data_IF_683149576320
#
_entry.id   IF_683149576320
#
_cell.length_a   1.000
_cell.length_b   1.000
_cell.length_c   1.000
_cell.angle_alpha   90.00
_cell.angle_beta   90.00
_cell.angle_gamma   90.00
#
_symmetry.space_group_name_H-M   'P 1'
#
loop_
_entity.id
_entity.type
_entity.pdbx_description
1 polymer ?
#
# COMPACT_ATOMS: atom_id res chain seq x y z
N UNK A 1 26.38 13.66 1.31
CA UNK A 1 25.02 14.11 1.35
C UNK A 1 24.57 14.27 2.70
N UNK A 2 23.61 14.73 3.36
CA UNK A 2 22.78 15.00 4.51
C UNK A 2 22.51 13.49 4.77
N UNK A 3 22.87 12.72 6.78
CA UNK A 3 22.41 11.64 7.10
C UNK A 3 20.70 11.91 8.04
N UNK A 4 19.85 11.11 7.42
CA UNK A 4 18.75 11.31 8.26
C UNK A 4 18.64 9.74 8.80
N UNK A 5 17.89 9.72 9.86
CA UNK A 5 17.36 8.54 10.44
C UNK A 5 16.04 7.90 9.57
N UNK A 6 15.93 6.37 9.23
CA UNK A 6 15.17 6.35 8.68
C UNK A 6 14.41 4.87 9.59
N UNK A 7 13.48 4.98 10.63
CA UNK A 7 12.94 3.90 11.33
C UNK A 7 11.99 2.96 11.42
N UNK A 8 12.04 2.63 9.43
CA UNK A 8 11.72 1.38 9.01
C UNK A 8 12.81 0.38 8.60
N UNK A 9 13.90 0.98 8.59
CA UNK A 9 15.34 0.35 8.56
C UNK A 9 16.09 0.51 9.84
N UNK A 10 15.48 0.72 10.66
CA UNK A 10 15.76 0.71 12.28
C UNK A 10 17.95 1.45 12.59
N UNK A 11 18.12 2.83 11.14
CA UNK A 11 19.34 2.69 11.05
C UNK A 11 19.37 4.41 10.49
N UNK A 12 20.27 5.03 10.72
CA UNK A 12 20.84 6.42 9.70
C UNK A 12 21.25 5.82 8.35
N UNK A 13 21.14 6.71 7.51
CA UNK A 13 21.07 6.05 5.98
C UNK A 13 21.36 8.16 5.45
N UNK A 14 22.53 7.35 3.84
CA UNK A 14 22.25 9.18 3.31
C UNK A 14 21.18 9.49 2.76
N UNK A 15 20.84 10.65 2.19
CA UNK A 15 19.49 10.86 1.88
C UNK A 15 20.33 12.47 1.23
N UNK A 16 20.26 12.72 -0.35
CA UNK A 16 20.09 13.99 -1.07
C UNK A 16 19.86 14.97 -0.43
N UNK A 17 18.42 15.36 0.72
CA UNK A 17 18.23 16.46 1.40
C UNK A 17 17.88 16.32 3.06
N UNK A 18 18.08 17.49 3.44
CA UNK A 18 18.29 16.94 5.18
C UNK A 18 16.40 16.56 4.89
N UNK A 19 16.10 16.03 6.19
CA UNK A 19 14.65 15.32 6.26
C UNK A 19 13.88 16.47 7.27
N UNK A 20 13.01 16.47 6.19
CA UNK A 20 11.59 17.47 6.39
C UNK A 20 10.34 16.64 6.62
N UNK A 21 9.96 16.65 7.92
CA UNK A 21 8.68 16.22 8.48
C UNK A 21 7.34 17.03 7.52
N UNK A 22 6.24 16.86 7.36
CA UNK A 22 4.96 17.29 6.85
C UNK A 22 4.53 17.43 8.63
N UNK A 23 3.26 18.39 8.50
CA UNK A 23 2.25 18.68 9.44
C UNK A 23 2.06 17.21 9.76
N UNK A 24 1.86 16.86 8.80
CA UNK A 24 1.11 15.38 8.78
C UNK A 24 1.20 14.65 7.54
N UNK A 25 1.12 12.82 7.86
CA UNK A 25 2.16 12.18 6.63
C UNK A 25 0.36 11.21 6.37
N UNK A 26 -0.12 11.62 4.68
CA UNK A 26 -1.18 11.11 4.13
C UNK A 26 0.02 9.62 4.45
N UNK A 27 -0.80 8.55 4.27
CA UNK A 27 -0.56 7.47 5.27
C UNK A 27 -2.06 6.23 4.01
N UNK A 28 -1.87 4.90 4.34
CA UNK A 28 -3.00 4.11 3.78
C UNK A 28 -2.08 2.32 4.47
N UNK A 29 -3.40 1.91 4.83
CA UNK A 29 -2.84 0.56 5.17
C UNK A 29 -3.83 -0.99 4.14
N UNK A 30 -3.62 -1.64 3.99
CA UNK A 30 -4.00 -2.23 2.68
C UNK A 30 -3.99 -3.80 3.34
N UNK A 31 -5.29 -4.90 3.62
CA UNK A 31 -5.34 -6.12 3.93
C UNK A 31 -5.12 -6.69 3.32
N UNK A 32 -3.85 -7.33 2.65
CA UNK A 32 -4.05 -8.52 1.93
C UNK A 32 -4.58 -10.16 1.84
N UNK A 33 -5.03 -10.06 3.52
CA UNK A 33 -5.57 -11.21 3.29
C UNK A 33 -7.28 -11.34 3.10
N UNK A 34 -7.97 -10.01 3.11
CA UNK A 34 -9.16 -9.63 2.00
C UNK A 34 -8.93 -9.23 0.78
N UNK A 35 -7.65 -9.18 -0.22
CA UNK A 35 -7.83 -8.75 -1.46
C UNK A 35 -8.16 -10.01 -2.26
N UNK A 36 -8.89 -9.69 -3.32
CA UNK A 36 -9.93 -10.40 -4.24
C UNK A 36 -8.96 -10.17 -5.53
N UNK A 37 -8.45 -9.48 -5.97
CA UNK A 37 -8.26 -9.07 -7.17
C UNK A 37 -8.35 -8.42 -8.35
N UNK A 38 -10.05 -7.79 -8.13
CA UNK A 38 -11.19 -7.57 -8.72
C UNK A 38 -10.55 -5.94 -9.75
N UNK A 39 -9.76 -5.32 -9.55
CA UNK A 39 -9.69 -4.56 -10.01
C UNK A 39 -10.35 -3.27 -9.92
N UNK A 40 -11.31 -3.47 -8.90
CA UNK A 40 -11.94 -1.76 -8.97
C UNK A 40 -11.68 -0.87 -8.71
N UNK A 41 -10.44 -0.99 -7.86
CA UNK A 41 -9.64 0.41 -7.03
C UNK A 41 -9.09 0.76 -8.54
N UNK A 42 -7.94 0.15 -9.18
CA UNK A 42 -7.52 0.13 -10.48
C UNK A 42 -8.36 1.29 -11.42
N UNK A 43 -9.37 0.68 -11.65
CA UNK A 43 -10.97 1.32 -12.41
C UNK A 43 -11.24 2.78 -11.96
N UNK A 44 -11.44 2.88 -11.07
CA UNK A 44 -12.35 3.88 -9.74
C UNK A 44 -10.81 5.26 -10.25
N UNK A 45 -9.36 4.94 -9.93
CA UNK A 45 -8.56 6.01 -10.08
C UNK A 45 -8.53 6.22 -11.64
N UNK A 46 -8.43 5.07 -13.00
CA UNK A 46 -8.45 5.49 -14.09
C UNK A 46 -9.56 5.99 -14.61
N UNK A 47 -10.44 5.87 -14.26
CA UNK A 47 -12.08 6.89 -14.81
C UNK A 47 -11.79 8.30 -13.73
N UNK A 48 -10.92 8.37 -12.56
CA UNK A 48 -11.20 9.68 -11.83
C UNK A 48 -10.11 10.52 -12.16
N UNK A 49 -9.23 10.09 -12.63
CA UNK A 49 -7.99 10.35 -12.98
C UNK A 49 -6.78 10.65 -14.20
N UNK A 50 -6.85 9.28 -14.88
CA UNK A 50 -5.48 9.07 -15.83
C UNK A 50 -6.55 8.36 -17.49
N UNK A 51 -7.64 9.22 -17.68
CA UNK A 51 -8.55 9.06 -18.79
C UNK A 51 -8.28 9.81 -19.74
N UNK A 52 -7.40 11.33 -19.80
CA UNK A 52 -7.14 11.71 -20.58
C UNK A 52 -5.52 11.27 -21.67
N UNK A 53 -5.57 12.04 -22.91
CA UNK A 53 -4.09 11.87 -23.70
C UNK A 53 -3.49 11.49 -23.33
N UNK A 54 -2.71 10.30 -23.68
CA UNK A 54 -1.19 10.04 -23.28
C UNK A 54 -1.12 9.55 -21.73
N UNK A 55 -2.51 9.11 -20.93
CA UNK A 55 -2.21 8.50 -19.77
C UNK A 55 -3.01 7.24 -19.53
N UNK A 56 -3.34 6.77 -21.33
CA UNK A 56 -3.86 5.21 -21.54
C UNK A 56 -3.48 4.38 -20.57
N UNK A 57 -2.00 3.78 -20.89
CA UNK A 57 -1.11 3.02 -19.77
C UNK A 57 -1.19 3.83 -18.52
N UNK A 58 -1.32 5.24 -17.98
CA UNK A 58 -0.95 5.11 -16.63
C UNK A 58 -2.14 4.49 -15.44
N UNK A 59 -1.58 3.35 -15.29
CA UNK A 59 -2.40 3.47 -13.87
C UNK A 59 -1.45 3.49 -12.28
N UNK A 60 -2.02 4.31 -12.08
CA UNK A 60 -1.44 5.33 -10.61
C UNK A 60 -2.13 4.18 -9.63
N UNK A 61 -3.08 3.76 -9.71
CA UNK A 61 -3.63 2.29 -8.98
C UNK A 61 -3.08 1.18 -9.84
N UNK A 62 -2.91 0.28 -9.67
CA UNK A 62 -2.94 -1.05 -10.12
C UNK A 62 -2.70 -2.26 -9.12
N UNK A 63 -3.46 -3.26 -9.76
CA UNK A 63 -2.99 -5.14 -8.93
C UNK A 63 -2.25 -5.39 -9.67
N UNK A 64 -1.35 -5.96 -8.51
CA UNK A 64 -0.80 -7.29 -9.55
C UNK A 64 -1.19 -8.89 -9.39
N UNK A 65 -0.58 -9.82 -9.68
CA UNK A 65 -0.53 -11.09 -8.71
C UNK A 65 0.66 -11.21 -8.73
N UNK A 66 1.32 -12.13 -7.00
CA UNK A 66 2.24 -12.15 -7.00
C UNK A 66 2.70 -14.09 -6.64
N UNK A 67 3.85 -14.54 -7.00
CA UNK A 67 5.08 -13.93 -7.79
C UNK A 67 5.40 -13.32 -8.81
N UNK A 68 4.39 -14.08 -10.04
CA UNK A 68 4.76 -13.30 -11.31
C UNK A 68 4.09 -12.31 -12.35
N UNK A 69 3.41 -11.87 -11.28
CA UNK A 69 2.60 -10.52 -12.14
C UNK A 69 3.35 -9.33 -11.47
N UNK A 70 3.64 -8.17 -12.22
CA UNK A 70 4.46 -7.28 -12.25
C UNK A 70 4.13 -5.78 -13.13
N UNK A 71 3.69 -4.77 -12.88
CA UNK A 71 3.39 -3.18 -13.58
C UNK A 71 4.50 -2.13 -13.21
N UNK A 72 5.34 -1.46 -13.59
CA UNK A 72 6.12 -2.37 -15.32
C UNK A 72 6.60 -3.71 -14.75
N UNK A 73 7.23 -4.84 -16.11
CA UNK A 73 7.43 -5.87 -15.92
C UNK A 73 9.12 -5.70 -14.84
N UNK A 74 8.83 -6.53 -14.00
CA UNK A 74 10.22 -6.85 -13.32
C UNK A 74 10.26 -5.68 -12.44
N UNK A 75 9.98 -4.17 -12.23
CA UNK A 75 10.24 -3.55 -11.56
C UNK A 75 10.59 -3.38 -10.47
N UNK A 76 10.37 -4.36 -9.40
CA UNK A 76 10.97 -5.19 -8.04
C UNK A 76 12.37 -5.94 -8.35
N UNK A 77 12.38 -6.90 -8.93
CA UNK A 77 12.95 -7.89 -9.16
C UNK A 77 14.36 -7.50 -9.83
N UNK A 78 14.20 -6.53 -10.76
CA UNK A 78 15.50 -6.23 -11.70
C UNK A 78 16.02 -4.60 -10.39
N UNK A 79 15.58 -3.94 -9.71
CA UNK A 79 16.16 -3.45 -8.80
C UNK A 79 16.79 -4.15 -7.67
N UNK A 80 16.04 -5.52 -7.17
CA UNK A 80 16.57 -5.96 -6.19
C UNK A 80 18.09 -6.80 -6.52
N UNK A 81 18.17 -7.32 -7.79
CA UNK A 81 19.08 -7.58 -8.75
C UNK A 81 20.31 -6.80 -8.68
N UNK A 82 19.50 -5.51 -8.68
CA UNK A 82 20.95 -4.12 -9.04
C UNK A 82 22.21 -3.96 -7.67
N UNK A 83 20.88 -4.34 -6.30
CA UNK A 83 21.56 -4.12 -5.35
C UNK A 83 22.16 -4.96 -5.02
N UNK A 84 22.13 -6.26 -5.53
CA UNK A 84 22.53 -7.76 -5.03
C UNK A 84 22.34 -8.03 -3.74
N UNK A 85 22.41 -9.17 -3.23
CA UNK A 85 22.12 -9.92 -1.92
C UNK A 85 22.54 -8.39 -0.77
N UNK A 86 21.41 -8.76 0.43
CA UNK A 86 21.49 -7.82 1.15
C UNK A 86 21.23 -8.37 2.66
N UNK A 87 21.30 -7.95 4.03
CA UNK A 87 21.04 -8.39 5.16
C UNK A 87 20.22 -7.81 6.10
N UNK A 88 19.54 -8.15 7.18
CA UNK A 88 19.04 -7.76 8.58
C UNK A 88 20.05 -8.12 9.50
N UNK A 89 20.30 -7.69 10.08
CA UNK A 89 20.27 -8.08 11.90
C UNK A 89 19.35 -7.50 13.24
N UNK A 90 18.37 -8.70 13.31
CA UNK A 90 17.34 -8.75 13.45
C UNK A 90 16.05 -7.37 12.99
N UNK A 91 16.16 -6.00 13.37
CA UNK A 91 15.13 -5.37 13.04
C UNK A 91 15.65 -4.19 12.18
N UNK A 92 16.87 -4.27 12.01
CA UNK A 92 18.33 -3.31 11.36
C UNK A 92 18.72 -4.09 10.22
N UNK A 93 18.26 -3.19 9.03
CA UNK A 93 18.57 -3.30 7.46
C UNK A 93 20.13 -3.02 7.76
N UNK A 94 21.43 -3.65 7.21
CA UNK A 94 22.43 -3.71 7.35
C UNK A 94 23.36 -3.78 6.30
N UNK A 95 22.36 -3.84 5.00
CA UNK A 95 22.91 -3.40 3.69
C UNK A 95 22.75 -1.89 3.15
N UNK A 96 23.08 -2.01 1.79
CA UNK A 96 22.96 -0.36 1.02
C UNK A 96 21.22 0.01 0.88
N UNK A 97 20.96 1.22 0.96
CA UNK A 97 19.66 1.52 0.36
C UNK A 97 19.96 1.80 -1.08
N UNK A 98 18.70 2.68 -1.73
CA UNK A 98 19.43 2.71 -3.18
C UNK A 98 20.25 3.95 -3.36
N UNK A 99 19.78 4.43 -2.29
CA UNK A 99 20.82 6.55 -2.43
C UNK A 99 22.26 5.55 -1.97
N UNK A 100 22.55 5.00 -0.95
CA UNK A 100 23.82 4.27 -0.86
C UNK A 100 24.60 3.88 -1.92
N UNK A 101 23.74 3.10 -2.68
CA UNK A 101 24.17 2.60 -3.87
C UNK A 101 24.43 3.17 -5.19
N UNK A 102 23.71 4.32 -5.39
CA UNK A 102 23.52 5.34 -6.48
C UNK A 102 24.45 5.56 -7.47
N UNK A 103 25.40 5.21 -8.63
CA UNK A 103 26.17 5.58 -9.28
C UNK A 103 26.56 7.13 -9.08
N UNK A 104 27.70 7.38 -9.21
CA UNK A 104 28.19 9.35 -9.72
C UNK A 104 27.63 9.48 -10.81
N UNK A 105 27.02 10.79 -10.05
CA UNK A 105 25.86 12.04 -11.00
C UNK A 105 24.65 11.45 -10.58
N UNK A 106 24.33 10.14 -10.12
CA UNK A 106 22.70 9.89 -10.18
C UNK A 106 22.03 9.96 -8.25
N UNK A 107 21.14 10.39 -8.43
CA UNK A 107 20.87 10.49 -6.50
C UNK A 107 19.66 9.65 -6.31
N UNK A 108 19.72 8.58 -6.79
CA UNK A 108 19.37 7.03 -6.58
C UNK A 108 19.78 5.63 -7.62
N UNK A 109 19.88 4.72 -7.23
CA UNK A 109 20.24 3.49 -7.78
C UNK A 109 18.73 3.30 -8.26
N UNK A 110 18.54 3.10 -9.68
CA UNK A 110 17.50 2.33 -10.87
C UNK A 110 18.10 2.49 -12.42
N UNK A 111 16.37 2.13 -12.88
CA UNK A 111 16.19 2.23 -14.33
C UNK A 111 15.02 2.59 -15.21
N UNK A 112 15.33 3.34 -16.16
CA UNK A 112 14.08 3.85 -16.56
C UNK A 112 13.98 2.42 -17.49
N UNK A 113 12.38 1.78 -17.18
CA UNK A 113 11.72 1.00 -17.95
C UNK A 113 11.43 1.05 -19.33
N UNK A 114 11.49 0.55 -20.09
CA UNK A 114 11.26 0.67 -21.68
C UNK A 114 9.69 0.44 -21.80
N UNK A 115 9.31 0.89 -23.46
CA UNK A 115 7.86 1.25 -23.44
C UNK A 115 7.08 -0.22 -23.38
N UNK A 116 7.92 -1.07 -23.89
CA UNK A 116 7.00 -2.85 -23.71
C UNK A 116 7.16 -3.29 -22.37
N UNK A 117 7.73 -2.40 -21.27
CA UNK A 117 7.25 -2.97 -19.96
C UNK A 117 6.11 -2.53 -19.54
N UNK A 118 5.62 -2.02 -19.95
CA UNK A 118 4.00 -1.06 -19.55
C UNK A 118 3.06 -1.36 -20.61
N UNK A 119 3.53 -2.63 -21.35
CA UNK A 119 2.51 -2.82 -22.40
C UNK A 119 0.86 -3.66 -21.96
N UNK A 120 1.70 -4.24 -21.19
CA UNK A 120 0.55 -5.56 -19.87
C UNK A 120 0.02 -5.00 -18.40
N UNK A 121 -0.83 -3.92 -18.32
CA UNK A 121 -1.05 -3.61 -16.91
C UNK A 121 -1.08 -4.65 -16.02
N UNK A 122 -1.45 -5.72 -16.76
CA UNK A 122 -1.93 -7.01 -15.53
C UNK A 122 -1.28 -8.55 -16.02
N UNK A 123 -0.23 -8.54 -16.47
CA UNK A 123 0.45 -9.92 -17.02
C UNK A 123 0.39 -10.77 -15.51
N UNK A 124 0.87 -12.11 -15.78
CA UNK A 124 0.73 -13.38 -14.84
C UNK A 124 -0.05 -12.81 -13.78
N UNK A 125 -1.56 -12.27 -14.38
CA UNK A 125 -2.51 -12.76 -13.09
C UNK A 125 -3.08 -14.13 -13.20
N UNK A 126 -3.79 -14.04 -12.03
CA UNK A 126 -3.97 -15.24 -11.15
C UNK A 126 -2.85 -16.17 -11.37
N UNK A 127 -1.53 -16.19 -11.60
CA UNK A 127 -0.49 -17.33 -11.87
C UNK A 127 0.16 -17.72 -10.78
N UNK A 128 0.08 -18.77 -10.00
CA UNK A 128 0.22 -19.37 -8.81
C UNK A 128 1.60 -19.86 -9.03
N UNK A 129 2.28 -19.35 -7.64
CA UNK A 129 3.84 -20.90 -7.44
C UNK A 129 3.32 -21.70 -6.85
N UNK A 130 4.31 -23.29 -7.33
CA UNK A 130 4.34 -24.73 -6.61
C UNK A 130 3.62 -25.22 -7.56
N UNK A 131 3.48 -26.55 -7.41
CA UNK A 131 2.80 -27.38 -7.90
C UNK A 131 2.08 -28.36 -7.16
N UNK A 132 0.92 -29.03 -7.42
CA UNK A 132 0.14 -29.79 -6.84
C UNK A 132 0.21 -31.42 -6.69
N UNK A 133 0.87 -32.58 -6.30
CA UNK A 133 1.12 -33.33 -6.11
C UNK A 133 -0.36 -34.09 -6.21
N UNK A 134 -0.91 -35.19 -6.98
CA UNK A 134 -2.01 -36.53 -6.48
C UNK A 134 -1.86 -36.48 -4.71
N UNK A 135 -2.96 -36.91 -4.59
CA UNK A 135 -3.58 -36.94 -2.85
C UNK A 135 -3.07 -35.78 -2.24
N UNK A 136 -2.67 -34.39 -2.69
CA UNK A 136 -2.47 -33.24 -1.79
C UNK A 136 -4.00 -32.78 -1.33
N UNK A 137 -3.93 -32.27 0.16
CA UNK A 137 -4.51 -31.62 0.52
C UNK A 137 -5.07 -30.14 1.31
N UNK A 138 -5.35 -29.47 1.54
CA UNK A 138 -5.17 -27.89 1.54
C UNK A 138 -4.51 -27.60 3.34
N UNK A 139 -2.85 -27.11 3.45
CA UNK A 139 -2.36 -27.34 4.50
C UNK A 139 -2.13 -25.47 4.33
N UNK A 140 -2.06 -24.77 5.77
CA UNK A 140 -1.57 -23.49 5.77
C UNK A 140 0.06 -23.69 6.44
N UNK A 141 0.86 -23.01 5.39
CA UNK A 141 1.13 -22.24 4.50
C UNK A 141 0.42 -23.09 2.81
N UNK A 142 -0.09 -22.67 2.06
CA UNK A 142 -0.15 -23.02 0.49
C UNK A 142 0.72 -23.91 -0.21
N UNK A 143 1.01 -25.26 -0.45
CA UNK A 143 1.61 -25.68 -1.47
C UNK A 143 1.74 -24.76 -2.62
N UNK A 144 0.54 -24.67 -3.16
CA UNK A 144 0.30 -23.77 -4.30
C UNK A 144 -0.06 -22.51 -3.86
N UNK A 145 0.30 -21.00 -4.23
CA UNK A 145 -0.01 -20.22 -3.31
C UNK A 145 0.50 -18.95 -4.75
N UNK A 146 -0.97 -17.81 -4.59
CA UNK A 146 0.02 -16.55 -5.18
C UNK A 146 -1.27 -15.69 -4.23
N UNK A 147 -1.15 -14.20 -4.92
CA UNK A 147 -1.87 -13.33 -3.78
C UNK A 147 -1.85 -11.76 -4.37
N UNK A 148 -2.79 -10.79 -4.46
CA UNK A 148 -3.00 -9.89 -5.06
C UNK A 148 -1.84 -8.68 -4.37
N UNK A 149 -1.36 -7.93 -4.82
CA UNK A 149 -0.84 -6.65 -4.05
C UNK A 149 -0.81 -5.61 -5.01
N UNK A 150 -2.25 -4.78 -4.54
CA UNK A 150 -2.49 -3.59 -4.91
C UNK A 150 -1.45 -2.34 -4.85
N UNK A 151 -1.36 -1.47 -5.65
CA UNK A 151 -0.01 -0.65 -5.34
C UNK A 151 -0.51 0.51 -6.00
N UNK A 152 0.18 1.50 -4.95
CA UNK A 152 -0.09 3.00 -5.76
C UNK A 152 1.29 3.86 -5.40
N UNK A 153 1.52 4.73 -5.72
CA UNK A 153 2.54 5.70 -4.93
C UNK A 153 2.74 5.71 -3.35
N UNK A 154 3.75 5.60 -2.74
CA UNK A 154 3.70 5.42 -1.77
C UNK A 154 3.64 7.21 -1.19
N UNK A 155 4.05 7.99 -1.30
CA UNK A 155 4.41 9.08 -1.21
C UNK A 155 5.38 9.49 -0.03
N UNK A 156 6.10 8.89 -0.09
CA UNK A 156 7.40 8.45 0.98
C UNK A 156 8.09 9.74 1.43
N UNK A 157 8.13 9.56 2.95
CA UNK A 157 9.41 10.64 3.92
C UNK A 157 10.47 10.89 2.72
N UNK A 158 11.39 10.09 2.01
CA UNK A 158 12.40 10.18 1.38
C UNK A 158 12.27 9.69 -0.05
N UNK A 159 11.56 10.78 -0.65
CA UNK A 159 10.98 10.53 -2.32
C UNK A 159 11.95 10.30 -3.55
N UNK A 160 12.86 9.16 -3.79
CA UNK A 160 13.56 8.99 -4.69
C UNK A 160 13.14 9.55 -5.93
N UNK A 161 12.12 10.41 -6.39
CA UNK A 161 11.43 10.87 -7.21
C UNK A 161 11.63 12.29 -7.39
N UNK A 162 11.77 12.82 -5.82
CA UNK A 162 11.87 14.49 -5.74
C UNK A 162 13.26 14.25 -5.38
N UNK A 163 13.95 13.51 -4.76
CA UNK A 163 16.07 13.59 -5.19
C UNK A 163 16.19 13.62 -6.33
N UNK A 164 15.74 13.36 -7.83
CA UNK A 164 16.15 12.69 -8.86
C UNK A 164 15.92 13.83 -9.75
N UNK A 165 15.08 15.05 -9.40
CA UNK A 165 14.28 15.57 -10.08
C UNK A 165 15.46 16.80 -10.55
N UNK A 166 15.81 17.20 -11.64
CA UNK A 166 16.99 18.30 -11.61
C UNK A 166 16.28 19.49 -11.74
N UNK A 167 15.08 19.62 -12.28
CA UNK A 167 14.09 20.86 -12.39
C UNK A 167 13.24 21.33 -10.93
N UNK A 168 13.71 20.74 -9.68
CA UNK A 168 13.15 20.48 -8.62
C UNK A 168 10.95 20.70 -9.25
N UNK A 169 10.88 19.72 -10.02
CA UNK A 169 9.25 20.22 -10.27
C UNK A 169 8.21 19.13 -9.54
N UNK A 170 9.38 18.37 -8.85
CA UNK A 170 8.46 17.13 -7.54
C UNK A 170 8.82 18.01 -6.09
N UNK A 171 7.81 18.19 -5.45
CA UNK A 171 7.95 18.49 -3.98
C UNK A 171 6.61 17.53 -3.10
N UNK A 172 7.21 17.60 -1.97
CA UNK A 172 6.49 17.34 -0.67
C UNK A 172 5.05 18.24 -0.02
N UNK A 173 4.06 18.26 -0.09
CA UNK A 173 3.32 19.20 0.42
C UNK A 173 3.51 19.32 2.18
N UNK A 174 3.54 20.34 2.75
CA UNK A 174 4.23 20.30 4.31
C UNK A 174 2.65 20.25 4.81
N UNK A 175 1.57 20.84 4.97
CA UNK A 175 0.46 20.35 5.28
C UNK A 175 0.02 18.76 5.76
N UNK A 176 0.11 18.36 3.98
CA UNK A 176 -0.11 16.63 4.21
C UNK A 176 0.75 15.64 3.76
N UNK A 177 1.92 15.64 3.63
CA UNK A 177 3.00 14.53 3.22
C UNK A 177 2.87 14.46 1.44
N UNK A 178 1.43 15.00 0.96
CA UNK A 178 1.49 14.29 -0.29
C UNK A 178 2.19 14.56 -1.24
N UNK A 179 3.41 14.00 -1.95
CA UNK A 179 4.35 14.19 -3.17
C UNK A 179 3.37 14.34 -4.43
N UNK A 180 4.02 15.46 -4.99
CA UNK A 180 2.80 15.77 -6.29
C UNK A 180 4.12 16.12 -7.59
N UNK A 181 3.87 16.07 -8.62
CA UNK A 181 4.57 16.81 -9.78
C UNK A 181 3.68 18.05 -10.01
N UNK A 182 4.58 18.84 -9.94
CA UNK A 182 4.22 20.71 -11.16
C UNK A 182 4.14 20.35 -12.37
N UNK A 183 2.89 20.10 -13.00
CA UNK A 183 3.22 19.86 -14.01
C UNK A 183 3.20 20.93 -15.02
N UNK A 184 3.57 22.53 -14.83
CA UNK A 184 4.16 23.92 -15.25
C UNK A 184 5.62 23.66 -15.31
N UNK A 185 6.41 23.03 -14.62
CA UNK A 185 7.74 23.22 -14.03
C UNK A 185 8.46 21.79 -14.78
N UNK A 186 7.56 20.82 -14.79
CA UNK A 186 8.32 19.42 -15.04
C UNK A 186 7.93 19.79 -16.99
N UNK A 187 9.30 19.05 -16.97
CA UNK A 187 10.09 19.02 -18.75
C UNK A 187 9.96 17.75 -19.02
N UNK A 188 9.86 16.64 -18.03
CA UNK A 188 9.81 14.95 -19.08
C UNK A 188 11.34 14.68 -19.06
N UNK A 189 12.39 14.90 -18.43
CA UNK A 189 13.67 14.62 -18.31
C UNK A 189 13.85 12.71 -17.68
N UNK A 190 12.51 12.20 -17.23
CA UNK A 190 12.19 11.33 -16.78
C UNK A 190 13.48 10.41 -15.45
N UNK A 191 14.10 11.42 -15.20
CA UNK A 191 15.16 10.47 -13.86
C UNK A 191 14.34 10.71 -12.46
N UNK A 192 13.18 10.72 -12.30
CA UNK A 192 12.25 10.80 -11.65
C UNK A 192 11.49 9.09 -11.26
N UNK A 193 10.97 8.62 -13.10
CA UNK A 193 10.87 7.50 -13.00
C UNK A 193 12.05 6.42 -13.13
N UNK A 194 12.93 7.30 -13.14
CA UNK A 194 14.66 6.32 -13.17
C UNK A 194 14.92 5.62 -11.56
N UNK A 195 14.80 6.58 -10.66
CA UNK A 195 14.68 6.73 -9.66
C UNK A 195 13.64 6.53 -8.46
N UNK A 196 12.57 6.39 -8.94
CA UNK A 196 11.40 5.89 -8.22
C UNK A 196 11.51 4.33 -8.22
N UNK A 197 12.15 3.75 -6.72
CA UNK A 197 11.89 1.80 -7.24
C UNK A 197 10.60 1.45 -7.43
N UNK A 198 10.13 2.34 -6.89
CA UNK A 198 8.00 0.92 -7.42
C UNK A 198 7.49 1.52 -8.42
N UNK A 199 8.48 2.45 -9.53
CA UNK A 199 7.67 2.95 -10.92
C UNK A 199 6.38 3.77 -10.95
N UNK A 200 6.51 4.61 -9.89
CA UNK A 200 4.80 5.07 -9.29
C UNK A 200 4.70 6.72 -10.05
N UNK A 201 5.91 7.00 -11.06
CA UNK A 201 5.58 7.87 -11.89
C UNK A 201 5.71 7.73 -13.15
N UNK A 202 5.00 8.32 -14.05
CA UNK A 202 5.16 7.48 -15.77
C UNK A 202 4.99 8.83 -16.61
N UNK A 203 5.45 8.96 -17.47
CA UNK A 203 5.90 9.96 -18.87
C UNK A 203 4.38 10.19 -19.26
N UNK A 204 3.74 10.84 -19.92
CA UNK A 204 2.42 11.57 -20.12
C UNK A 204 3.19 11.56 -22.20
N UNK A 205 3.47 10.30 -22.89
CA UNK A 205 4.23 10.76 -24.43
C UNK A 205 3.28 12.25 -25.38
N UNK A 206 2.20 12.41 -25.20
CA UNK A 206 1.34 13.79 -25.49
C UNK A 206 1.67 14.93 -24.55
N UNK A 207 1.49 15.17 -23.28
CA UNK A 207 1.66 16.61 -22.89
C UNK A 207 3.40 16.48 -22.48
N UNK A 208 4.23 15.24 -22.68
CA UNK A 208 5.89 15.31 -22.71
C UNK A 208 6.25 16.02 -21.19
N UNK A 209 5.12 15.44 -20.10
CA UNK A 209 5.48 15.53 -18.89
C UNK A 209 5.32 14.44 -17.98
N UNK A 210 5.87 14.25 -16.61
CA UNK A 210 5.70 13.36 -15.88
C UNK A 210 4.03 13.51 -15.00
N UNK A 211 3.78 12.29 -14.89
CA UNK A 211 2.69 12.39 -13.93
C UNK A 211 2.43 10.85 -12.92
N UNK A 212 1.70 11.30 -11.46
CA UNK A 212 1.93 10.14 -10.69
C UNK A 212 0.53 10.18 -9.66
N UNK A 213 0.14 9.06 -9.15
CA UNK A 213 -0.57 8.76 -8.16
C UNK A 213 -0.61 10.83 -7.21
N UNK A 214 -1.70 11.49 -6.98
CA UNK A 214 -2.21 12.77 -6.35
C UNK A 214 -2.50 12.26 -5.06
N UNK A 215 -2.16 11.33 -4.56
CA UNK A 215 -3.14 10.82 -3.20
C UNK A 215 -4.34 11.26 -3.22
N UNK A 216 -5.17 11.36 -4.42
CA UNK A 216 -6.45 12.04 -4.79
C UNK A 216 -6.46 13.22 -3.81
N UNK A 217 -5.41 13.69 -3.87
CA UNK A 217 -5.40 15.30 -2.51
C UNK A 217 -7.04 16.45 -2.97
N UNK A 218 -7.76 16.56 -3.61
CA UNK A 218 -8.61 16.99 -3.76
C UNK A 218 -9.86 16.69 -3.15
N UNK A 219 -9.56 15.16 -2.70
CA UNK A 219 -10.79 14.44 -2.04
C UNK A 219 -10.45 14.97 -0.42
N UNK A 220 -8.86 14.45 -0.38
CA UNK A 220 -8.33 14.55 1.05
C UNK A 220 -8.47 15.66 2.09
N UNK A 221 -8.59 16.42 1.28
CA UNK A 221 -8.93 18.27 1.39
C UNK A 221 -10.20 17.99 2.13
N UNK A 222 -11.52 17.34 1.64
CA UNK A 222 -12.54 17.50 2.14
C UNK A 222 -12.77 16.48 2.77
N UNK A 223 -12.06 16.32 3.59
CA UNK A 223 -12.16 15.07 4.68
C UNK A 223 -12.76 13.57 4.20
N UNK A 224 -12.40 13.20 2.49
CA UNK A 224 -13.04 12.51 1.93
C UNK A 224 -12.29 11.08 1.89
N UNK A 225 -11.99 10.01 1.97
CA UNK A 225 -11.10 8.86 1.48
C UNK A 225 -10.78 9.06 -0.05
N UNK A 226 -9.75 8.10 -0.42
CA UNK A 226 -9.51 8.63 -2.02
C UNK A 226 -10.53 7.73 -2.30
N UNK A 227 -10.19 7.73 -4.05
CA UNK A 227 -11.04 7.20 -4.69
C UNK A 227 -11.11 5.56 -4.82
N UNK A 228 -9.67 5.25 -4.72
CA UNK A 228 -9.30 3.73 -4.36
C UNK A 228 -9.74 2.96 -3.34
N UNK A 229 -10.04 3.52 -2.33
CA UNK A 229 -10.13 3.15 -1.08
C UNK A 229 -11.51 3.33 -0.71
N UNK A 230 -12.79 4.20 -1.18
CA UNK A 230 -14.06 4.24 -1.11
C UNK A 230 -14.69 3.46 -2.09
N UNK A 231 -14.36 3.11 -3.01
CA UNK A 231 -14.75 2.08 -4.06
C UNK A 231 -14.12 0.57 -4.07
N UNK A 232 -12.96 0.24 -2.71
CA UNK A 232 -12.68 -1.08 -2.03
C UNK A 232 -13.80 -2.35 -1.87
N UNK A 233 -13.92 -3.19 -2.77
CA UNK A 233 -15.57 -4.15 -3.08
C UNK A 233 -14.75 -4.76 -1.75
N UNK A 234 -13.86 -5.58 -1.56
CA UNK A 234 -12.96 -6.88 -0.85
C UNK A 234 -12.58 -5.77 0.74
N UNK A 235 -12.80 -4.11 0.45
CA UNK A 235 -12.97 -3.76 2.31
C UNK A 235 -11.61 -3.78 2.43
N UNK A 236 -10.53 -3.68 1.93
CA UNK A 236 -9.17 -4.16 2.56
C UNK A 236 -8.04 -2.74 2.70
N UNK A 237 -8.58 -1.41 2.31
CA UNK A 237 -7.91 -0.76 2.42
C UNK A 237 -8.45 0.92 3.45
N UNK A 238 -7.76 1.33 4.01
CA UNK A 238 -7.76 2.56 5.06
C UNK A 238 -6.68 3.73 4.78
N UNK A 239 -7.40 4.79 4.61
CA UNK A 239 -6.89 5.97 4.37
C UNK A 239 -6.72 6.65 5.82
N UNK A 240 -5.45 6.81 5.89
CA UNK A 240 -5.51 7.53 7.89
C UNK A 240 -3.84 8.21 7.52
N UNK A 241 -3.83 8.77 8.62
CA UNK A 241 -2.71 9.87 9.11
C UNK A 241 -1.64 8.82 10.18
N UNK A 242 0.04 9.19 9.95
CA UNK A 242 1.05 7.81 10.20
C UNK A 242 1.24 9.08 11.07
N UNK A 243 2.20 8.86 12.13
CA UNK A 243 2.65 9.74 13.02
C UNK A 243 4.41 8.73 12.94
N UNK A 244 5.35 9.68 13.90
CA UNK A 244 6.56 8.66 13.34
C UNK A 244 6.67 7.97 15.10
N UNK A 245 7.05 6.41 15.06
CA UNK A 245 7.11 5.80 16.12
C UNK A 245 7.18 6.46 17.70
N UNK A 246 7.81 7.32 17.82
CA UNK A 246 7.63 8.36 19.07
C UNK A 246 7.06 9.15 19.16
N UNK A 247 5.80 9.86 18.29
CA UNK A 247 4.23 10.17 18.20
C UNK A 247 3.16 9.81 17.86
N UNK A 248 3.32 8.28 18.02
CA UNK A 248 1.95 7.70 17.20
C UNK A 248 1.03 7.67 18.15
N UNK A 249 0.07 7.81 17.82
CA UNK A 249 -1.20 7.97 18.66
C UNK A 249 -2.46 6.16 18.84
N UNK A 250 -2.04 6.16 19.67
CA UNK A 250 -3.40 4.95 19.66
C UNK A 250 -4.72 4.79 18.93
N UNK A 251 -5.22 5.35 19.05
CA UNK A 251 -6.60 5.91 18.86
C UNK A 251 -6.48 6.55 17.48
N UNK A 252 -5.22 6.75 16.75
CA UNK A 252 -5.33 6.91 15.28
C UNK A 252 -5.26 5.65 14.96
N UNK A 253 -5.95 5.13 13.45
CA UNK A 253 -6.46 3.75 12.84
C UNK A 253 -5.06 3.19 12.17
N UNK A 254 -4.48 3.88 11.65
CA UNK A 254 -3.15 3.88 10.48
C UNK A 254 -2.01 3.76 11.67
N UNK A 255 -1.47 4.52 12.86
CA UNK A 255 -0.79 4.34 13.68
C UNK A 255 -1.05 2.61 14.72
N UNK A 256 -2.49 2.63 14.98
CA UNK A 256 -2.78 1.75 15.54
C UNK A 256 -2.40 0.55 14.75
N UNK A 257 -2.31 -0.16 13.80
CA UNK A 257 -1.82 -0.77 12.97
C UNK A 257 -0.32 -1.20 12.46
N UNK A 258 -0.21 -0.08 12.35
CA UNK A 258 1.45 0.21 12.25
C UNK A 258 2.56 0.28 13.41
N UNK A 259 2.38 0.74 14.56
CA UNK A 259 3.40 1.12 15.71
C UNK A 259 2.42 0.52 16.38
N UNK A 260 1.37 -0.01 16.89
CA UNK A 260 1.17 0.09 17.96
C UNK A 260 0.55 -2.00 18.05
N UNK A 261 0.05 -2.47 16.67
CA UNK A 261 -0.21 -3.43 17.10
C UNK A 261 0.80 -4.41 16.13
N UNK A 262 1.62 -3.60 14.79
CA UNK A 262 2.78 -4.07 14.39
C UNK A 262 2.42 -4.83 13.29
N UNK A 263 0.97 -4.95 13.02
CA UNK A 263 0.25 -5.88 11.70
C UNK A 263 0.46 -5.52 10.66
N UNK A 264 0.87 -4.45 10.41
CA UNK A 264 0.73 -3.58 8.61
C UNK A 264 2.21 -3.24 8.23
N UNK A 265 2.77 -3.66 7.51
CA UNK A 265 4.36 -3.54 7.26
C UNK A 265 4.29 -2.75 5.99
N UNK A 266 5.47 -2.25 6.10
CA UNK A 266 5.86 -1.50 4.86
C UNK A 266 6.47 -2.14 3.50
N UNK A 267 5.87 -1.86 2.23
CA UNK A 267 6.69 -2.63 0.99
C UNK A 267 8.03 -2.48 0.52
N UNK A 268 9.11 -3.16 0.96
CA UNK A 268 10.32 -3.06 0.23
C UNK A 268 10.94 -2.00 1.81
N UNK A 269 10.98 -2.11 2.70
CA UNK A 269 11.84 -0.81 3.60
C UNK A 269 13.44 -0.65 3.04
N UNK A 270 14.14 -1.31 3.21
CA UNK A 270 15.43 -1.33 2.55
C UNK A 270 15.10 -0.65 1.28
N UNK A 271 14.47 -0.21 0.11
CA UNK A 271 15.17 0.65 -0.39
C UNK A 271 15.37 1.75 0.20
N UNK A 272 14.67 2.05 1.47
CA UNK A 272 15.24 3.25 2.22
C UNK A 272 14.36 4.84 2.15
N UNK A 273 13.24 4.42 1.66
CA UNK A 273 12.68 5.84 0.79
C UNK A 273 11.46 5.97 2.22
N UNK A 274 11.44 5.51 3.32
CA UNK A 274 10.30 5.13 4.64
C UNK A 274 9.08 5.89 3.83
N UNK A 275 8.72 4.77 3.39
CA UNK A 275 7.10 4.71 2.99
C UNK A 275 6.07 4.91 3.86
N UNK A 276 4.64 5.42 3.21
CA UNK A 276 3.64 5.94 4.10
C UNK A 276 2.47 4.70 3.32
N UNK A 277 2.37 3.76 3.04
CA UNK A 277 1.53 2.80 2.41
C UNK A 277 2.23 1.66 3.51
N UNK A 278 1.28 0.81 3.68
CA UNK A 278 1.60 -0.31 4.36
C UNK A 278 0.46 -1.65 4.37
N UNK A 279 0.67 -2.79 4.21
CA UNK A 279 0.63 -3.78 3.87
C UNK A 279 0.13 -4.99 5.02
N UNK A 280 -1.16 -5.73 5.56
CA UNK A 280 -1.16 -6.46 6.43
C UNK A 280 -1.14 -8.15 5.20
N UNK A 281 0.39 -9.12 5.81
CA UNK A 281 0.52 -9.98 5.16
C UNK A 281 -0.45 -10.88 5.01
N UNK A 282 -0.31 -11.68 3.57
CA UNK A 282 -1.46 -12.71 3.61
C UNK A 282 -1.18 -13.66 4.14
N UNK A 283 -1.83 -14.69 5.28
CA UNK A 283 -1.30 -15.83 6.32
C UNK A 283 -1.35 -16.84 5.87
N UNK A 284 -1.64 -16.91 3.95
CA UNK A 284 -1.59 -18.35 3.45
C UNK A 284 -0.60 -18.56 2.57
N UNK A 285 0.35 -16.95 2.29
CA UNK A 285 1.65 -17.25 1.37
C UNK A 285 2.93 -17.55 2.85
N UNK A 286 3.97 -18.29 1.59
CA UNK A 286 5.03 -18.69 2.75
C UNK A 286 5.94 -17.11 3.73
N UNK A 287 6.14 -17.09 4.49
CA UNK A 287 6.85 -16.19 5.22
C UNK A 287 8.20 -15.70 5.14
N UNK A 288 8.94 -16.56 4.34
CA UNK A 288 9.87 -16.51 3.30
C UNK A 288 9.96 -15.83 2.60
N UNK A 289 9.00 -15.33 1.41
CA UNK A 289 8.99 -15.14 0.65
C UNK A 289 8.31 -13.54 0.98
N UNK A 290 7.18 -13.70 1.59
CA UNK A 290 6.85 -12.20 2.16
C UNK A 290 8.01 -11.50 3.11
N UNK A 291 9.09 -12.08 3.52
CA UNK A 291 10.22 -11.44 4.27
C UNK A 291 10.77 -10.77 3.62
N UNK A 292 11.00 -11.43 2.21
CA UNK A 292 12.09 -10.56 1.39
C UNK A 292 10.95 -8.67 1.11
N UNK A 293 10.09 -9.00 1.22
CA UNK A 293 8.96 -7.88 0.42
C UNK A 293 8.70 -6.89 1.88
N UNK A 294 8.44 -7.72 2.84
CA UNK A 294 8.01 -6.50 3.83
C UNK A 294 8.40 -6.54 5.08
N UNK A 295 9.92 -7.34 5.08
CA UNK A 295 11.14 -7.32 6.28
C UNK A 295 10.39 -8.31 7.21
N UNK A 296 11.52 -7.76 8.59
CA UNK A 296 11.44 -8.93 9.35
C UNK A 296 10.48 -8.83 10.37
N UNK A 297 9.53 -7.87 9.83
CA UNK A 297 8.03 -8.06 11.05
C UNK A 297 6.86 -9.19 10.60
N UNK A 298 7.08 -10.10 9.25
CA UNK A 298 6.27 -10.75 8.60
C UNK A 298 5.87 -11.45 9.62
N UNK A 299 6.70 -12.53 10.09
CA UNK A 299 6.20 -13.71 11.01
C UNK A 299 5.05 -13.07 12.23
N UNK A 300 5.76 -12.06 13.21
CA UNK A 300 5.11 -11.43 14.11
C UNK A 300 3.27 -11.00 13.55
N UNK A 301 3.90 -10.42 12.56
CA UNK A 301 2.11 -9.69 11.67
C UNK A 301 1.60 -10.69 11.74
N UNK A 302 2.16 -11.76 10.89
CA UNK A 302 0.67 -12.91 10.80
C UNK A 302 0.53 -13.55 11.98
N UNK A 303 1.28 -13.75 12.88
CA UNK A 303 0.90 -14.51 14.59
C UNK A 303 -0.35 -13.33 14.85
N UNK A 304 0.09 -11.96 14.81
CA UNK A 304 -0.94 -10.78 15.20
C UNK A 304 -2.43 -11.21 14.27
N UNK A 305 -2.60 -10.99 13.26
CA UNK A 305 -3.41 -11.72 12.39
C UNK A 305 -4.33 -12.55 12.73
N UNK A 306 -3.72 -13.96 12.71
CA UNK A 306 -4.31 -14.98 13.34
C UNK A 306 -5.08 -14.70 14.53
N UNK A 307 -4.53 -14.06 15.86
CA UNK A 307 -5.44 -14.39 16.90
C UNK A 307 -6.48 -12.77 16.69
N UNK A 308 -6.55 -11.96 15.85
CA UNK A 308 -7.44 -11.23 15.62
C UNK A 308 -8.81 -11.29 16.25
N UNK A 309 -9.55 -12.59 16.35
CA UNK A 309 -10.45 -12.79 17.27
C UNK A 309 -10.80 -12.57 18.82
N UNK A 310 -9.26 -12.42 19.13
CA UNK A 310 -9.09 -12.34 20.97
C UNK A 310 -8.69 -10.77 20.94
N UNK A 311 -8.80 -10.04 20.08
CA UNK A 311 -7.96 -8.67 20.46
C UNK A 311 -9.35 -7.87 19.44
N UNK A 312 -10.23 -7.49 20.27
CA UNK A 312 -11.69 -7.03 19.79
C UNK A 312 -10.86 -5.06 19.22
N UNK A 313 -10.23 -4.88 19.31
CA UNK A 313 -9.68 -3.15 18.99
C UNK A 313 -9.02 -3.39 18.11
N UNK A 314 -8.33 -4.57 17.11
CA UNK A 314 -8.01 -4.82 16.15
C UNK A 314 -8.61 -5.18 15.29
N UNK A 315 -9.51 -6.47 15.67
CA UNK A 315 -10.78 -6.48 14.67
C UNK A 315 -11.65 -5.47 14.75
N UNK A 316 -11.70 -4.49 15.24
CA UNK A 316 -12.37 -3.22 15.16
C UNK A 316 -12.61 -2.17 14.18
N UNK A 317 -10.95 -1.57 14.34
CA UNK A 317 -10.04 -0.96 13.18
C UNK A 317 -10.11 -2.11 11.57
N UNK A 318 -9.60 -3.24 11.56
CA UNK A 318 -10.67 -3.71 10.67
C UNK A 318 -11.48 -3.48 9.74
N UNK A 319 -12.66 -3.93 10.76
CA UNK A 319 -13.74 -3.71 10.18
C UNK A 319 -14.94 -2.25 9.69
N UNK A 320 -13.96 -1.37 10.46
CA UNK A 320 -14.11 0.13 10.08
C UNK A 320 -13.43 0.47 8.36
N UNK A 321 -12.47 -0.84 7.77
CA UNK A 321 -12.33 -0.61 6.82
C UNK A 321 -13.23 -0.38 5.02
N UNK A 322 -13.59 0.42 4.74
CA UNK A 322 -14.56 0.38 3.47
C UNK A 322 -15.69 0.69 4.04
N UNK A 323 -15.87 0.50 5.42
CA UNK A 323 -17.45 1.22 6.12
C UNK A 323 -18.16 2.51 6.31
N UNK A 324 -16.63 3.75 5.40
CA UNK A 324 -17.51 4.64 4.72
C UNK A 324 -16.15 5.27 4.08
N UNK A 325 -17.09 6.31 3.75
CA UNK A 325 -16.76 7.31 2.56
C UNK A 325 -15.85 8.44 2.82
N UNK A 326 -15.92 9.00 4.55
CA UNK A 326 -15.53 9.82 4.92
C UNK A 326 -13.70 9.73 5.70
N UNK A 327 -13.30 10.30 6.08
CA UNK A 327 -11.44 10.13 6.77
C UNK A 327 -11.86 9.66 8.17
N UNK A 328 -11.19 8.78 8.67
CA UNK A 328 -11.23 8.28 9.81
C UNK A 328 -10.12 8.70 10.65
N UNK A 329 -10.51 9.70 11.78
CA UNK A 329 -9.04 10.46 12.16
C UNK A 329 -8.58 9.69 13.43
N UNK A 330 -10.01 9.18 13.79
CA UNK A 330 -9.81 7.87 15.35
C UNK A 330 -10.63 7.41 15.27
N UNK A 331 -10.72 6.35 16.27
CA UNK A 331 -11.36 4.93 16.39
C UNK A 331 -11.55 4.71 17.90
N UNK A 332 -12.53 3.79 17.98
CA UNK A 332 -12.98 3.45 19.55
C UNK A 332 -13.91 2.04 19.23
N UNK A 333 -13.12 1.07 19.87
CA UNK A 333 -14.27 -0.05 20.31
C UNK A 333 -14.92 -0.02 21.68
N UNK A 334 -16.47 -0.03 21.75
CA UNK A 334 -17.03 -0.11 22.68
C UNK A 334 -18.05 -1.00 22.82
N UNK A 335 -18.63 -1.81 23.49
CA UNK A 335 -19.70 -2.54 23.56
C UNK A 335 -20.20 -3.31 22.60
N UNK A 336 -19.27 -4.39 22.13
CA UNK A 336 -19.10 -4.94 20.47
C UNK A 336 -19.13 -3.92 19.89
N UNK A 337 -19.07 -3.01 19.38
CA UNK A 337 -19.23 -1.84 17.85
C UNK A 337 -17.91 -1.17 17.78
N UNK A 338 -17.37 -1.15 17.00
CA UNK A 338 -16.32 0.11 16.28
C UNK A 338 -17.02 0.94 15.91
N UNK A 339 -16.24 2.50 16.27
CA UNK A 339 -16.63 3.50 16.16
C UNK A 339 -15.70 4.41 15.58
N UNK A 340 -15.93 4.94 14.08
CA UNK A 340 -14.61 5.70 13.93
C UNK A 340 -15.03 7.28 13.79
N UNK A 341 -14.54 8.37 14.28
CA UNK A 341 -15.08 10.06 14.05
C UNK A 341 -13.88 10.76 13.05
N UNK A 342 -14.64 11.39 12.82
CA UNK A 342 -13.41 12.65 12.04
C UNK A 342 -12.54 13.99 13.05
N UNK A 343 -11.92 14.18 12.08
CA UNK A 343 -11.11 15.45 12.79
C UNK A 343 -11.67 16.73 14.15
N UNK A 344 -13.10 16.86 13.47
CA UNK A 344 -13.77 17.63 14.48
C UNK A 344 -14.46 16.67 16.27
N UNK A 345 -13.88 14.70 15.99
CA UNK A 345 -14.31 14.22 16.72
C UNK A 345 -15.64 13.58 16.55
N UNK A 346 -16.89 14.54 15.51
CA UNK A 346 -18.11 13.70 15.36
C UNK A 346 -18.03 12.20 14.67
N UNK A 347 -18.67 11.52 15.01
CA UNK A 347 -19.03 9.87 15.17
C UNK A 347 -19.64 10.02 13.36
N UNK A 348 -18.94 9.34 12.35
CA UNK A 348 -19.10 9.57 11.10
C UNK A 348 -19.16 8.26 10.57
N UNK A 349 -19.14 6.61 11.40
CA UNK A 349 -19.28 5.35 11.10
C UNK A 349 -19.51 4.49 12.31
N UNK A 350 -20.46 3.59 12.67
CA UNK A 350 -20.42 2.74 13.46
C UNK A 350 -20.58 1.32 13.31
N UNK A 351 -19.87 0.28 13.36
CA UNK A 351 -19.77 -1.26 12.60
C UNK A 351 -20.02 -2.11 13.80
N UNK A 352 -20.85 -3.21 13.65
CA UNK A 352 -20.81 -4.24 14.48
C UNK A 352 -19.69 -4.89 14.78
N UNK A 353 -18.55 -5.83 15.36
CA UNK A 353 -17.58 -6.60 15.54
C UNK A 353 -18.12 -7.63 15.30
N UNK A 354 -19.59 -8.63 15.41
CA UNK A 354 -19.79 -9.53 14.76
C UNK A 354 -21.17 -9.02 14.13
N UNK A 355 -21.43 -9.60 12.59
CA UNK A 355 -22.57 -9.84 11.97
C UNK A 355 -23.75 -10.66 12.89
N UNK A 356 -24.94 -10.11 12.90
CA UNK A 356 -26.08 -11.15 13.70
C UNK A 356 -26.29 -12.26 12.53
N UNK A 357 -26.07 -13.53 12.80
CA UNK A 357 -26.61 -14.74 11.87
C UNK A 357 -28.23 -14.52 12.31
N UNK A 358 -29.00 -14.91 11.23
CA UNK A 358 -30.38 -15.05 10.95
C UNK A 358 -30.63 -16.41 10.18
N UNK A 359 -31.09 -17.00 10.91
CA UNK A 359 -31.70 -18.28 10.25
C UNK A 359 -32.67 -18.47 10.11
N UNK A 360 -32.80 -18.43 8.58
CA UNK A 360 -34.53 -18.55 8.12
C UNK A 360 -35.12 -20.00 8.04
N UNK A 361 -36.37 -20.25 8.85
CA UNK A 361 -37.12 -21.15 8.47
C UNK A 361 -37.14 -21.52 6.84
N UNK A 362 -36.98 -23.19 7.05
CA UNK A 362 -37.23 -23.66 6.03
C UNK A 362 -38.28 -23.58 4.81
N UNK A 363 -39.95 -23.27 5.31
CA UNK A 363 -41.11 -22.77 5.08
C UNK A 363 -41.10 -21.34 5.11
N UNK A 364 -41.25 -20.50 4.01
CA UNK A 364 -41.81 -19.10 4.25
C UNK A 364 -43.18 -19.05 4.26
N UNK A 365 -43.97 -19.12 4.90
CA UNK A 365 -45.72 -19.30 4.96
C UNK A 365 -46.29 -18.19 4.61
N UNK A 366 -45.63 -16.96 4.51
CA UNK A 366 -46.57 -15.81 4.08
C UNK A 366 -45.79 -15.52 2.29
N UNK A 367 -45.17 -16.33 2.03
CA UNK A 367 -45.12 -16.59 0.53
C UNK A 367 -45.33 -17.71 0.08
N UNK A 368 -45.75 -18.53 0.88
CA UNK A 368 -45.87 -19.88 0.47
C UNK A 368 -44.60 -20.93 -0.26
N UNK A 369 -43.76 -20.19 0.08
CA UNK A 369 -42.53 -21.12 -0.57
C UNK A 369 -41.45 -21.76 0.16
N UNK A 370 -40.81 -22.92 -0.20
CA UNK A 370 -39.80 -23.78 0.08
C UNK A 370 -38.43 -23.17 0.04
N UNK A 371 -37.56 -22.48 1.24
CA UNK A 371 -36.26 -21.92 0.98
C UNK A 371 -35.39 -23.28 0.92
N UNK A 372 -34.80 -23.57 -0.29
CA UNK A 372 -33.59 -24.52 -0.38
C UNK A 372 -32.25 -23.97 -0.92
N UNK A 373 -31.64 -24.57 0.56
CA UNK A 373 -30.01 -24.20 -0.06
C UNK A 373 -29.66 -25.12 -0.69
N UNK A 374 -29.56 -24.68 -2.27
CA UNK A 374 -28.50 -25.51 -3.36
C UNK A 374 -26.98 -25.14 -3.12
N UNK A 375 -26.20 -26.09 -2.52
CA UNK A 375 -24.77 -26.04 -2.23
C UNK A 375 -24.08 -26.49 -2.99
#
# INVERSE_FOLDING_TARGET
MPTVFNWQINREMEYPYEAALPERQFSAVFDLNKCIGCQTCTFSCKGGWTSGRGQEYMFWNNVETKPYGFYPMAWDARLLDMLGPQTWDGDTYTGKTIFEAAPPGRAALGFLPDEEDWAYPNIGEDEPNGIVSDGAYLQIPHPVWHFYLPRICNHCQFPACLAACPRKAIYKRPEDGIVLVDQQRCRGYRECMRACPYKKIMYNPVTRVSEKCIGCFPRVENGQQTLCVANCIGRIRMNGWIHTPDTADPENPVDFLVHVRKVALPLYPQFGLQMNIYYIPPVHVPPRYLRQMLGPGVERAIETYRQVHDDPDLLGVLVLSGATDRWINKFLVRDGQAIGFDESGAEIVRVPLKEPAFIRAFHDAERGVFRHNIT
#
